data_IF_804842470863
#
_entry.id   IF_804842470863
#
_cell.length_a   1.000
_cell.length_b   1.000
_cell.length_c   1.000
_cell.angle_alpha   90.00
_cell.angle_beta   90.00
_cell.angle_gamma   90.00
#
_symmetry.space_group_name_H-M   'P 1'
#
loop_
_entity.id
_entity.type
_entity.pdbx_description
1 polymer ?
#
# COMPACT_ATOMS: atom_id res chain seq x y z
N UNK A 1 34.70 -39.22 -21.58
CA UNK A 1 33.78 -38.79 -22.52
C UNK A 1 32.39 -38.68 -22.87
N UNK A 2 31.41 -37.57 -21.89
CA UNK A 2 30.37 -37.73 -21.61
C UNK A 2 29.63 -37.36 -22.67
N UNK A 3 28.51 -38.15 -23.21
CA UNK A 3 27.96 -38.49 -24.35
C UNK A 3 26.46 -37.50 -23.91
N UNK A 4 26.23 -36.31 -24.17
CA UNK A 4 25.22 -35.23 -23.82
C UNK A 4 24.21 -35.82 -24.98
N UNK A 5 22.93 -36.42 -23.63
CA UNK A 5 21.45 -36.97 -24.46
C UNK A 5 21.07 -35.45 -24.41
N UNK A 6 21.29 -34.86 -25.49
CA UNK A 6 19.57 -34.00 -25.99
C UNK A 6 18.35 -34.84 -26.75
N UNK A 7 17.43 -33.98 -25.16
CA UNK A 7 16.25 -35.06 -25.06
C UNK A 7 15.10 -34.33 -25.63
N UNK A 8 15.70 -34.92 -27.15
CA UNK A 8 14.65 -34.86 -28.56
C UNK A 8 13.30 -34.55 -28.47
N UNK A 9 12.97 -35.42 -27.40
CA UNK A 9 10.93 -34.95 -26.86
C UNK A 9 10.50 -33.86 -26.44
N UNK A 10 11.52 -32.65 -26.47
CA UNK A 10 11.14 -31.36 -26.03
C UNK A 10 11.12 -30.43 -27.50
N UNK A 11 11.62 -31.11 -28.23
CA UNK A 11 11.67 -30.00 -29.70
C UNK A 11 10.71 -30.41 -30.29
N UNK A 12 9.99 -31.87 -30.50
CA UNK A 12 8.59 -32.00 -31.11
C UNK A 12 7.24 -31.19 -30.41
N UNK A 13 7.40 -30.80 -29.47
CA UNK A 13 6.04 -30.29 -28.86
C UNK A 13 5.90 -28.82 -29.18
N UNK A 14 6.75 -28.09 -29.65
CA UNK A 14 6.84 -26.73 -30.50
C UNK A 14 6.31 -26.50 -31.74
N UNK A 15 5.50 -27.57 -32.19
CA UNK A 15 5.00 -27.35 -33.88
C UNK A 15 3.57 -27.35 -33.55
N UNK A 16 3.34 -26.84 -32.39
CA UNK A 16 1.63 -27.43 -31.89
C UNK A 16 0.93 -26.47 -30.93
N UNK A 17 1.68 -25.37 -30.48
CA UNK A 17 0.71 -24.64 -29.63
C UNK A 17 0.69 -23.13 -30.32
N UNK A 18 -1.05 -22.70 -29.88
CA UNK A 18 -1.65 -21.73 -30.76
C UNK A 18 -0.97 -20.42 -30.34
N UNK A 19 0.24 -19.96 -30.09
CA UNK A 19 1.15 -18.80 -29.80
C UNK A 19 2.26 -18.80 -30.48
N UNK A 20 3.03 -18.05 -31.85
CA UNK A 20 4.20 -17.89 -31.75
C UNK A 20 4.86 -17.59 -31.03
N UNK A 21 6.40 -17.96 -31.17
CA UNK A 21 7.38 -17.54 -30.38
C UNK A 21 7.23 -15.75 -30.28
N UNK A 22 7.63 -15.22 -31.77
CA UNK A 22 7.38 -13.72 -31.67
C UNK A 22 6.01 -13.19 -30.77
N UNK A 23 4.77 -13.66 -30.47
CA UNK A 23 3.58 -13.93 -29.55
C UNK A 23 3.85 -13.73 -28.75
N UNK A 24 4.81 -14.94 -28.11
CA UNK A 24 5.01 -15.51 -26.95
C UNK A 24 6.05 -14.05 -26.52
N UNK A 25 6.67 -13.85 -26.77
CA UNK A 25 7.68 -12.80 -26.13
C UNK A 25 7.49 -11.47 -26.63
N UNK A 26 6.48 -11.42 -26.71
CA UNK A 26 6.00 -9.55 -27.62
C UNK A 26 7.22 -8.54 -28.51
N UNK A 27 7.94 -9.51 -29.40
CA UNK A 27 8.78 -9.23 -29.89
C UNK A 27 8.32 -9.78 -31.69
N UNK A 28 8.75 -8.03 -32.38
CA UNK A 28 8.46 -8.78 -33.87
C UNK A 28 9.18 -9.58 -34.38
N UNK A 29 8.71 -10.44 -35.21
CA UNK A 29 9.21 -11.96 -36.02
C UNK A 29 10.72 -11.13 -36.73
N UNK A 30 11.13 -9.90 -36.84
CA UNK A 30 12.64 -9.60 -37.43
C UNK A 30 13.22 -9.22 -36.97
N UNK A 31 13.30 -8.88 -35.29
CA UNK A 31 13.91 -8.52 -34.72
C UNK A 31 14.13 -10.02 -33.95
N UNK A 32 13.31 -10.97 -33.55
CA UNK A 32 13.53 -12.20 -33.37
C UNK A 32 14.66 -12.92 -33.96
N UNK A 33 14.70 -12.84 -35.71
CA UNK A 33 14.93 -13.81 -36.46
C UNK A 33 16.54 -12.86 -36.59
N UNK A 34 16.79 -11.68 -35.69
CA UNK A 34 18.22 -11.19 -36.33
C UNK A 34 18.87 -11.64 -34.62
N UNK A 35 18.21 -11.48 -33.40
CA UNK A 35 18.72 -12.16 -32.46
C UNK A 35 19.39 -14.02 -32.55
N UNK A 36 18.06 -14.30 -33.56
CA UNK A 36 18.65 -16.30 -33.68
C UNK A 36 19.66 -16.28 -34.72
N UNK A 37 20.14 -15.11 -35.27
CA UNK A 37 21.10 -14.91 -36.55
C UNK A 37 20.21 -15.95 -37.76
N UNK A 38 18.88 -16.00 -37.50
CA UNK A 38 18.44 -16.70 -39.29
C UNK A 38 17.51 -15.24 -39.83
N UNK A 39 17.40 -15.69 -41.09
CA UNK A 39 16.50 -14.85 -42.06
C UNK A 39 15.21 -14.65 -41.43
N UNK A 40 14.41 -13.67 -41.57
CA UNK A 40 12.95 -13.40 -41.41
C UNK A 40 11.88 -14.27 -42.05
N UNK A 41 12.28 -15.18 -43.43
CA UNK A 41 11.43 -16.16 -44.07
C UNK A 41 11.82 -17.36 -43.46
N UNK A 42 13.28 -17.90 -42.71
CA UNK A 42 13.05 -18.56 -41.94
C UNK A 42 12.44 -18.51 -40.46
N UNK A 43 11.63 -17.97 -39.95
CA UNK A 43 11.35 -17.26 -38.69
C UNK A 43 9.74 -17.50 -39.41
N UNK A 44 8.97 -16.68 -40.50
CA UNK A 44 7.77 -17.12 -40.78
C UNK A 44 7.51 -18.23 -40.97
N UNK A 45 8.37 -19.21 -41.78
CA UNK A 45 8.48 -20.78 -41.90
C UNK A 45 7.94 -21.77 -40.43
N UNK A 46 8.88 -20.90 -39.61
CA UNK A 46 8.78 -21.66 -38.76
C UNK A 46 7.57 -21.36 -37.61
N UNK A 47 7.14 -20.34 -37.34
CA UNK A 47 5.89 -19.67 -36.78
C UNK A 47 4.95 -20.04 -37.51
N UNK A 48 4.53 -20.08 -38.68
CA UNK A 48 3.66 -21.15 -39.42
C UNK A 48 3.32 -22.66 -39.52
N UNK A 49 4.82 -23.43 -38.89
CA UNK A 49 4.70 -24.70 -38.78
C UNK A 49 5.52 -25.14 -39.90
N UNK A 50 5.57 -24.94 -41.09
CA UNK A 50 6.44 -25.26 -42.22
C UNK A 50 7.80 -25.84 -42.05
N UNK A 51 8.62 -25.29 -41.23
CA UNK A 51 9.65 -25.80 -41.42
C UNK A 51 10.30 -25.68 -40.31
N UNK A 52 11.06 -26.50 -39.68
CA UNK A 52 12.15 -26.21 -38.12
C UNK A 52 13.44 -24.75 -38.40
N UNK A 53 13.51 -24.45 -37.41
CA UNK A 53 14.41 -23.73 -37.48
C UNK A 53 15.86 -24.40 -37.02
N UNK A 54 17.06 -24.26 -37.90
CA UNK A 54 18.28 -24.64 -37.19
C UNK A 54 18.62 -24.99 -35.44
N UNK A 55 19.07 -25.93 -35.23
CA UNK A 55 19.81 -26.50 -34.07
C UNK A 55 20.30 -25.18 -32.86
N UNK A 56 20.91 -24.79 -33.73
CA UNK A 56 21.66 -23.36 -32.86
C UNK A 56 20.59 -22.55 -32.07
N UNK A 57 19.92 -22.01 -33.69
CA UNK A 57 18.71 -20.85 -33.08
C UNK A 57 17.46 -21.59 -32.20
N UNK A 58 17.41 -23.00 -32.18
CA UNK A 58 16.11 -23.33 -31.31
C UNK A 58 16.80 -23.31 -29.93
N UNK A 59 18.04 -23.37 -29.39
CA UNK A 59 19.09 -23.20 -28.68
C UNK A 59 18.87 -22.12 -28.09
N UNK A 60 18.97 -21.20 -28.99
CA UNK A 60 19.24 -19.82 -27.97
C UNK A 60 17.93 -19.30 -27.90
N UNK A 61 16.54 -19.85 -28.75
CA UNK A 61 15.28 -19.44 -28.35
C UNK A 61 15.01 -20.28 -27.03
N UNK A 62 15.06 -21.46 -26.54
CA UNK A 62 15.09 -22.04 -25.56
C UNK A 62 15.74 -20.94 -24.08
N UNK A 63 17.05 -20.44 -24.08
CA UNK A 63 17.35 -19.72 -23.42
C UNK A 63 17.01 -18.44 -22.92
N UNK A 64 16.38 -17.64 -24.35
CA UNK A 64 15.77 -16.52 -24.79
C UNK A 64 14.08 -16.30 -23.55
N UNK A 65 13.84 -17.97 -23.80
CA UNK A 65 12.41 -17.77 -23.25
C UNK A 65 12.40 -18.39 -22.10
N UNK A 66 13.56 -19.13 -21.57
CA UNK A 66 13.73 -19.47 -20.35
C UNK A 66 14.02 -18.00 -19.15
N UNK A 67 14.86 -17.41 -19.59
CA UNK A 67 15.05 -16.00 -19.21
C UNK A 67 13.84 -14.75 -19.09
N UNK A 68 12.99 -14.73 -20.08
CA UNK A 68 11.57 -14.34 -20.39
C UNK A 68 10.80 -15.06 -19.73
N UNK A 69 10.85 -15.86 -19.29
CA UNK A 69 9.81 -16.28 -18.15
C UNK A 69 10.07 -16.32 -17.07
N UNK A 70 11.74 -16.44 -16.46
CA UNK A 70 11.97 -15.53 -15.13
C UNK A 70 11.47 -14.58 -14.95
N UNK A 71 12.13 -13.63 -15.77
CA UNK A 71 11.91 -12.12 -15.38
C UNK A 71 10.43 -12.15 -15.20
N UNK A 72 9.23 -12.39 -16.04
CA UNK A 72 7.91 -12.39 -15.95
C UNK A 72 7.69 -13.47 -14.83
N UNK A 73 8.21 -14.19 -14.15
CA UNK A 73 7.66 -14.37 -13.12
C UNK A 73 8.23 -13.74 -11.50
N UNK A 74 9.22 -12.92 -12.09
CA UNK A 74 9.97 -12.30 -11.01
C UNK A 74 8.91 -10.77 -10.78
N UNK A 75 8.62 -10.11 -12.12
CA UNK A 75 7.67 -9.57 -12.43
C UNK A 75 6.26 -9.44 -11.65
N UNK A 76 5.63 -10.69 -11.82
CA UNK A 76 4.51 -11.06 -11.03
C UNK A 76 4.51 -10.78 -9.83
N UNK A 77 5.54 -11.41 -9.04
CA UNK A 77 6.08 -11.76 -7.72
C UNK A 77 6.05 -10.14 -7.25
N UNK A 78 6.74 -9.66 -7.71
CA UNK A 78 6.84 -8.11 -7.26
C UNK A 78 5.73 -6.90 -7.18
N UNK A 79 4.98 -7.71 -8.47
CA UNK A 79 3.29 -7.09 -8.51
C UNK A 79 2.26 -7.34 -7.63
N UNK A 80 2.62 -8.88 -7.17
CA UNK A 80 1.55 -9.67 -5.86
C UNK A 80 2.19 -9.05 -4.40
N UNK A 81 3.83 -8.48 -4.62
CA UNK A 81 4.02 -8.33 -2.96
C UNK A 81 3.72 -6.68 -3.47
N UNK A 82 3.68 -5.80 -4.76
CA UNK A 82 3.21 -4.26 -4.04
C UNK A 82 1.81 -4.09 -3.94
N UNK A 83 1.00 -4.76 -4.36
CA UNK A 83 -0.41 -5.37 -4.39
C UNK A 83 -0.83 -5.87 -2.56
N UNK A 84 0.04 -7.13 -2.02
CA UNK A 84 -0.08 -7.10 -0.28
C UNK A 84 0.09 -5.91 0.21
N UNK A 85 1.40 -4.85 -0.36
CA UNK A 85 1.71 -3.62 0.56
C UNK A 85 0.61 -2.77 0.80
N UNK A 86 0.13 -2.19 -0.47
CA UNK A 86 -1.32 -1.66 -0.49
C UNK A 86 -2.09 -2.11 0.82
N UNK A 87 -2.79 -3.37 0.35
CA UNK A 87 -3.34 -3.48 1.01
C UNK A 87 -3.11 -3.68 2.56
N UNK A 88 -2.26 -4.05 3.05
CA UNK A 88 -1.64 -3.80 4.50
C UNK A 88 -1.74 -2.01 4.74
N UNK A 89 -1.11 -1.63 4.01
CA UNK A 89 -0.91 0.32 4.28
C UNK A 89 -2.76 0.73 3.95
N UNK A 90 -3.36 0.26 3.75
CA UNK A 90 -5.18 0.48 3.48
C UNK A 90 -5.39 -0.14 4.81
N UNK A 91 -5.15 -1.01 5.00
CA UNK A 91 -5.83 -1.63 6.25
C UNK A 91 -5.64 -0.71 7.83
N UNK A 92 -4.04 -0.15 7.57
CA UNK A 92 -3.24 0.76 8.58
C UNK A 92 -4.24 1.88 8.42
N UNK A 93 -4.37 2.55 7.58
CA UNK A 93 -5.27 3.98 7.18
C UNK A 93 -6.93 3.66 7.92
N UNK A 94 -7.61 2.00 7.67
CA UNK A 94 -8.33 2.22 8.29
C UNK A 94 -8.73 2.40 10.07
N UNK A 95 -7.57 1.34 10.36
CA UNK A 95 -6.88 1.45 12.10
C UNK A 95 -6.67 2.95 12.64
N UNK A 96 -5.84 3.67 12.10
CA UNK A 96 -5.85 5.36 12.01
C UNK A 96 -7.31 6.17 12.57
N UNK A 97 -7.79 6.29 11.09
CA UNK A 97 -8.86 7.01 10.92
C UNK A 97 -9.67 6.37 11.96
N UNK A 98 -10.06 5.29 12.38
CA UNK A 98 -10.85 4.79 13.34
C UNK A 98 -10.62 5.37 15.10
N UNK A 99 -9.06 5.43 15.24
CA UNK A 99 -8.45 5.63 16.42
C UNK A 99 -8.87 7.21 16.32
N UNK A 100 -8.44 8.23 15.26
CA UNK A 100 -8.73 9.44 15.02
C UNK A 100 -10.24 9.71 15.80
N UNK A 101 -11.20 9.31 14.87
CA UNK A 101 -12.93 9.42 14.99
C UNK A 101 -12.80 9.11 16.59
N UNK A 102 -12.39 8.12 17.57
CA UNK A 102 -12.20 7.90 19.01
C UNK A 102 -11.95 8.87 19.53
N UNK A 103 -10.56 9.32 19.51
CA UNK A 103 -9.62 10.43 20.05
C UNK A 103 -10.34 11.96 20.11
N UNK A 104 -10.83 12.08 19.04
CA UNK A 104 -11.89 13.30 18.21
C UNK A 104 -13.16 13.24 19.66
N UNK A 105 -13.84 12.41 19.66
CA UNK A 105 -14.97 12.00 20.59
C UNK A 105 -15.20 12.23 21.73
N UNK A 106 -13.54 12.28 22.51
CA UNK A 106 -13.22 12.43 23.78
C UNK A 106 -12.83 13.86 23.81
N UNK A 107 -11.96 14.09 22.77
CA UNK A 107 -11.28 15.75 23.20
C UNK A 107 -12.74 16.78 22.96
N UNK A 108 -13.81 16.13 22.27
CA UNK A 108 -14.60 17.37 22.14
C UNK A 108 -15.82 16.82 23.27
N UNK A 109 -15.99 15.81 24.00
CA UNK A 109 -16.56 15.42 25.28
C UNK A 109 -15.81 16.50 26.47
N UNK A 110 -14.61 16.29 26.22
CA UNK A 110 -14.29 16.87 27.85
C UNK A 110 -14.12 18.15 27.68
N UNK A 111 -13.94 18.31 26.00
CA UNK A 111 -13.69 20.03 26.00
C UNK A 111 -15.47 21.22 26.70
N UNK A 112 -15.95 20.35 26.19
CA UNK A 112 -17.55 20.53 26.54
C UNK A 112 -17.69 20.59 28.02
N UNK A 113 -17.35 19.48 28.43
CA UNK A 113 -17.20 19.28 30.15
C UNK A 113 -16.40 20.49 31.00
N UNK A 114 -15.55 21.08 30.55
CA UNK A 114 -14.66 21.81 30.85
C UNK A 114 -15.66 23.57 30.62
N UNK A 115 -16.05 23.29 29.85
CA UNK A 115 -16.66 24.42 29.25
C UNK A 115 -18.14 24.84 29.91
N UNK A 116 -19.07 23.66 30.01
CA UNK A 116 -19.63 23.89 31.18
C UNK A 116 -19.76 24.24 32.66
N UNK A 117 -18.58 23.83 32.73
CA UNK A 117 -17.41 24.11 34.55
C UNK A 117 -17.32 24.97 34.56
N UNK A 118 -16.76 25.80 33.45
CA UNK A 118 -16.01 27.45 33.35
C UNK A 118 -17.47 27.97 33.50
N UNK A 119 -18.68 27.77 32.41
CA UNK A 119 -19.67 28.53 32.66
C UNK A 119 -20.69 28.78 33.85
N UNK A 120 -20.49 27.74 34.33
CA UNK A 120 -21.06 27.42 35.57
C UNK A 120 -20.34 28.08 36.78
N UNK A 121 -19.04 28.38 36.79
CA UNK A 121 -18.39 29.24 37.84
C UNK A 121 -18.68 30.70 37.06
N UNK A 122 -18.81 30.74 35.68
CA UNK A 122 -18.49 32.63 35.30
C UNK A 122 -19.97 33.50 35.99
N UNK A 123 -20.95 32.19 35.69
CA UNK A 123 -22.16 32.32 36.63
C UNK A 123 -22.52 32.57 38.10
N UNK A 124 -22.29 31.78 38.49
CA UNK A 124 -21.72 32.11 40.03
C UNK A 124 -21.32 33.40 40.49
N UNK A 125 -20.25 33.52 39.67
CA UNK A 125 -19.35 35.12 39.96
C UNK A 125 -20.41 36.14 39.68
N UNK A 126 -21.02 35.85 38.71
CA UNK A 126 -22.35 37.26 38.20
C UNK A 126 -23.07 37.47 39.75
N UNK A 127 -23.58 35.80 39.92
CA UNK A 127 -24.48 35.78 40.76
C UNK A 127 -23.93 36.25 42.45
N UNK A 128 -22.67 36.15 42.53
CA UNK A 128 -21.80 36.54 43.64
C UNK A 128 -21.81 38.41 43.22
N UNK A 129 -21.76 39.01 42.82
CA UNK A 129 -21.75 40.23 41.99
C UNK A 129 -22.59 40.84 42.41
N UNK A 130 -24.10 40.54 41.59
CA UNK A 130 -25.44 40.81 42.14
C UNK A 130 -25.73 41.07 43.40
N UNK A 131 -25.42 40.23 44.50
CA UNK A 131 -25.85 40.12 45.51
C UNK A 131 -24.85 40.77 46.83
N UNK A 132 -23.63 42.14 46.39
CA UNK A 132 -23.21 42.49 47.24
C UNK A 132 -23.88 43.58 48.49
N UNK A 133 -23.38 42.75 49.97
CA UNK A 133 -24.04 42.77 50.85
C UNK A 133 -24.61 41.78 52.07
N UNK A 134 -24.47 40.07 51.42
CA UNK A 134 -24.54 39.52 52.34
C UNK A 134 -24.01 38.22 52.23
N UNK A 135 -22.91 37.89 53.42
CA UNK A 135 -22.04 37.13 53.44
C UNK A 135 -22.65 35.73 53.38
N UNK A 136 -22.86 34.72 52.13
CA UNK A 136 -22.47 33.53 52.38
C UNK A 136 -21.27 32.60 52.28
N UNK A 137 -21.31 31.06 52.85
CA UNK A 137 -20.20 30.79 52.58
C UNK A 137 -20.60 29.98 51.36
N UNK A 138 -19.52 30.56 50.39
CA UNK A 138 -18.99 30.10 48.70
C UNK A 138 -19.55 28.28 49.19
N UNK A 139 -20.13 27.99 48.40
CA UNK A 139 -20.20 25.73 48.42
C UNK A 139 -19.36 25.83 46.89
N UNK A 140 -18.83 26.63 46.60
CA UNK A 140 -17.96 26.09 45.32
C UNK A 140 -17.28 25.70 45.60
N UNK A 141 -17.04 23.93 44.69
CA UNK A 141 -15.65 23.42 44.99
C UNK A 141 -14.66 24.23 44.17
N UNK A 142 -13.88 24.68 44.84
CA UNK A 142 -12.48 25.24 44.66
C UNK A 142 -11.53 24.21 43.66
N UNK A 143 -11.35 24.63 42.61
CA UNK A 143 -10.37 23.85 41.47
C UNK A 143 -9.83 22.83 42.18
N UNK A 144 -10.17 21.53 42.47
CA UNK A 144 -9.30 20.96 42.56
C UNK A 144 -8.62 20.34 41.63
N UNK A 145 -7.87 19.01 42.43
CA UNK A 145 -7.25 17.77 41.64
C UNK A 145 -7.96 17.30 40.49
N UNK A 146 -9.20 16.98 40.45
CA UNK A 146 -10.11 16.62 39.44
C UNK A 146 -10.36 17.34 38.34
N UNK A 147 -10.01 18.69 38.31
CA UNK A 147 -9.92 19.48 36.89
C UNK A 147 -8.63 19.24 36.59
N UNK A 148 -7.76 19.59 37.19
CA UNK A 148 -6.44 19.24 36.85
C UNK A 148 -6.04 17.83 36.03
N UNK A 149 -6.83 17.02 36.51
CA UNK A 149 -7.24 15.49 36.10
C UNK A 149 -7.65 15.78 35.02
N UNK A 150 -8.95 16.14 34.48
CA UNK A 150 -9.24 16.74 33.37
C UNK A 150 -8.78 17.15 32.20
N UNK A 151 -7.86 18.41 32.72
CA UNK A 151 -7.10 19.30 31.48
C UNK A 151 -5.80 18.44 31.00
N UNK A 152 -5.14 17.39 31.85
CA UNK A 152 -4.43 16.36 31.82
C UNK A 152 -4.63 15.50 31.31
N UNK A 153 -5.77 15.24 30.90
CA UNK A 153 -6.25 13.78 30.53
C UNK A 153 -6.99 14.53 28.85
N UNK A 154 -7.44 15.35 28.62
CA UNK A 154 -7.29 16.54 27.50
C UNK A 154 -6.34 16.40 26.81
N UNK A 155 -5.39 16.84 27.32
CA UNK A 155 -3.62 17.09 26.32
C UNK A 155 -3.40 15.98 25.94
N UNK A 156 -3.66 14.88 26.87
CA UNK A 156 -2.97 13.50 26.32
C UNK A 156 -3.82 12.57 25.08
N UNK A 157 -5.30 13.32 24.75
CA UNK A 157 -6.19 12.73 23.99
C UNK A 157 -5.75 13.60 22.94
N UNK A 158 -5.35 15.18 22.78
CA UNK A 158 -4.86 15.89 21.66
C UNK A 158 -3.78 15.48 20.86
N UNK A 159 -2.73 15.17 22.01
CA UNK A 159 -1.34 14.49 21.59
C UNK A 159 -1.82 13.35 20.73
N UNK A 160 -2.57 12.16 21.28
CA UNK A 160 -2.56 10.94 20.52
C UNK A 160 -2.98 11.64 19.42
N UNK A 161 -4.17 12.00 19.21
CA UNK A 161 -4.88 12.65 17.80
C UNK A 161 -3.76 13.59 16.77
N UNK A 162 -3.19 14.26 17.48
CA UNK A 162 -2.03 14.97 16.43
C UNK A 162 -1.05 13.94 16.05
N UNK A 163 -0.64 12.77 16.82
CA UNK A 163 0.45 11.84 16.45
C UNK A 163 0.09 11.12 15.03
N UNK A 164 -1.83 10.65 15.26
CA UNK A 164 -2.23 10.37 14.35
C UNK A 164 -2.81 10.63 13.13
N UNK A 165 -2.79 11.88 13.28
CA UNK A 165 -2.55 12.71 12.08
C UNK A 165 -1.57 12.85 11.00
N UNK A 166 -0.34 12.73 11.88
CA UNK A 166 0.97 12.51 11.04
C UNK A 166 1.21 11.44 10.73
N UNK A 167 1.13 10.10 11.30
CA UNK A 167 0.97 8.90 11.06
C UNK A 167 -0.04 9.02 9.42
N UNK A 168 -1.41 9.37 9.69
CA UNK A 168 -2.03 9.57 8.15
C UNK A 168 -1.24 10.06 6.90
N UNK A 169 -0.74 11.39 7.38
CA UNK A 169 0.08 12.36 6.05
C UNK A 169 1.20 11.00 5.61
N UNK A 170 1.62 10.55 6.76
CA UNK A 170 3.02 9.67 6.04
C UNK A 170 2.43 8.44 5.46
N UNK A 171 1.39 7.61 6.06
CA UNK A 171 0.91 6.91 5.46
C UNK A 171 0.15 6.89 3.89
N UNK A 172 -0.32 8.34 3.98
CA UNK A 172 -0.76 8.51 2.56
C UNK A 172 0.21 9.22 1.40
N UNK A 173 1.47 9.57 1.97
CA UNK A 173 2.76 9.76 1.04
C UNK A 173 3.33 8.36 0.65
N UNK A 174 3.30 7.51 1.44
CA UNK A 174 3.45 5.96 0.88
C UNK A 174 3.00 5.32 -0.15
N UNK A 175 1.54 5.95 0.24
CA UNK A 175 0.32 5.28 -1.39
C UNK A 175 0.96 6.06 -2.67
N UNK A 176 1.43 7.64 -2.31
CA UNK A 176 1.89 8.51 -3.56
C UNK A 176 2.68 8.45 -4.41
N UNK A 177 3.79 7.63 -3.31
CA UNK A 177 5.08 7.69 -4.19
C UNK A 177 5.18 6.56 -5.32
N UNK A 178 3.95 6.39 -5.84
CA UNK A 178 4.31 5.38 -6.98
C UNK A 178 4.11 6.46 -8.48
#
# INVERSE_FOLDING_TARGET
MLTFYVNLSQIDTMKRSESTPSKMLGIKQSDLALMLGVSRSQMAMFDSGRRSLPVEALQRLAEIRKDHDALKAAQLNDAALAAERRKQLEELLAKNRHGQVYNQGKVEALTKQLQQRDNFRALAELDMQRRKGQPQKSSFPKPGAAADKLVRSLVEFQIRLERQQHEQKWLESQLREK
#
